data_IF_955581757047
#
_entry.id   IF_955581757047
#
_cell.length_a   1.000
_cell.length_b   1.000
_cell.length_c   1.000
_cell.angle_alpha   90.00
_cell.angle_beta   90.00
_cell.angle_gamma   90.00
#
_symmetry.space_group_name_H-M   'P 1'
#
loop_
_entity.id
_entity.type
_entity.pdbx_description
1 polymer ?
#
# COMPACT_ATOMS: atom_id res chain seq x y z
N UNK A 1 0.07 2.00 -29.39
CA UNK A 1 0.97 2.33 -28.19
C UNK A 1 0.28 1.94 -26.84
N UNK A 2 0.77 1.24 -26.32
CA UNK A 2 0.54 1.35 -24.66
C UNK A 2 0.59 2.15 -24.11
N UNK A 3 -0.27 2.32 -23.04
CA UNK A 3 -0.49 3.24 -21.80
C UNK A 3 -0.86 2.68 -20.61
N UNK A 4 0.02 3.37 -19.40
CA UNK A 4 0.10 2.91 -18.16
C UNK A 4 -0.55 3.74 -17.20
N UNK A 5 -1.45 3.45 -16.13
CA UNK A 5 -2.07 4.10 -14.76
C UNK A 5 -0.68 3.78 -14.32
N UNK A 6 0.06 4.66 -13.35
CA UNK A 6 0.82 4.67 -12.24
C UNK A 6 -0.14 4.90 -10.83
N UNK A 7 0.00 4.16 -9.75
CA UNK A 7 -0.68 3.65 -8.84
C UNK A 7 0.54 3.83 -7.11
N UNK A 8 0.36 4.79 -6.43
CA UNK A 8 1.08 4.85 -5.63
C UNK A 8 1.18 3.79 -4.80
N UNK A 9 2.05 3.77 -3.31
CA UNK A 9 1.75 3.48 -2.69
C UNK A 9 1.64 3.51 -1.03
N UNK A 10 1.44 2.89 0.00
CA UNK A 10 0.29 3.26 1.43
C UNK A 10 0.44 4.92 1.45
N UNK A 11 -0.47 5.11 1.83
CA UNK A 11 -0.62 6.96 2.62
C UNK A 11 -0.93 7.45 1.28
N UNK A 12 -1.13 8.96 2.00
CA UNK A 12 -1.60 9.91 0.66
C UNK A 12 -0.23 10.31 0.31
N UNK A 13 0.01 9.94 -1.21
CA UNK A 13 1.16 10.01 -1.92
C UNK A 13 0.71 11.41 -3.40
N UNK A 14 1.47 12.36 -3.91
CA UNK A 14 1.50 12.81 -4.92
C UNK A 14 1.56 12.29 -5.71
N UNK A 15 1.51 12.46 -7.58
CA UNK A 15 1.39 11.53 -8.39
C UNK A 15 2.85 11.58 -8.84
N UNK A 16 3.71 12.18 -8.18
CA UNK A 16 5.29 11.94 -8.43
C UNK A 16 5.68 10.85 -7.39
N UNK A 17 4.80 10.16 -6.02
CA UNK A 17 5.24 9.62 -5.21
C UNK A 17 6.67 10.30 -4.50
N UNK A 18 6.72 11.55 -4.48
CA UNK A 18 7.30 12.19 -3.77
C UNK A 18 7.57 11.84 -2.21
N UNK A 19 9.38 11.36 -1.92
CA UNK A 19 9.74 10.83 -1.03
C UNK A 19 11.03 11.20 -0.74
N UNK A 20 11.44 11.76 0.34
CA UNK A 20 13.07 12.14 0.66
C UNK A 20 13.64 13.32 -0.21
N UNK A 21 12.69 13.95 -0.87
CA UNK A 21 13.19 14.47 -2.00
C UNK A 21 13.64 14.01 -3.33
N UNK A 22 12.69 12.53 -3.47
CA UNK A 22 13.08 11.92 -4.51
C UNK A 22 11.78 12.18 -5.41
N UNK A 23 11.68 11.83 -6.81
CA UNK A 23 10.25 11.30 -7.67
C UNK A 23 10.38 10.84 -8.41
N UNK A 24 10.33 9.06 -8.02
CA UNK A 24 10.54 8.13 -8.37
C UNK A 24 9.35 7.85 -9.61
N UNK A 25 8.46 8.20 -9.42
CA UNK A 25 7.14 8.30 -10.66
C UNK A 25 7.50 9.26 -11.35
N UNK A 26 7.89 10.32 -11.45
CA UNK A 26 8.57 11.46 -12.10
C UNK A 26 9.23 10.92 -13.23
N UNK A 27 10.52 10.30 -12.45
CA UNK A 27 11.52 9.51 -13.42
C UNK A 27 10.97 8.09 -14.05
N UNK A 28 10.19 7.43 -13.79
CA UNK A 28 9.99 6.42 -14.63
C UNK A 28 9.06 6.95 -15.43
N UNK A 29 7.85 7.86 -15.63
CA UNK A 29 7.35 8.49 -16.44
C UNK A 29 8.16 8.99 -18.04
N UNK A 30 8.82 9.96 -17.32
CA UNK A 30 9.77 10.70 -18.30
C UNK A 30 10.62 9.67 -19.69
N UNK A 31 11.22 8.77 -18.08
CA UNK A 31 11.75 7.25 -19.05
C UNK A 31 10.67 6.19 -19.99
N UNK A 32 9.55 6.32 -19.63
CA UNK A 32 8.60 5.54 -20.85
C UNK A 32 8.11 6.49 -21.75
N UNK A 33 8.09 8.10 -21.26
CA UNK A 33 7.07 9.19 -22.23
C UNK A 33 8.60 9.15 -23.75
N UNK A 34 9.87 8.81 -23.44
CA UNK A 34 10.97 8.79 -24.18
C UNK A 34 11.06 7.43 -25.07
N UNK A 35 10.19 6.54 -24.41
CA UNK A 35 10.35 5.37 -25.13
C UNK A 35 8.83 5.50 -25.88
N UNK A 36 8.09 6.41 -26.05
CA UNK A 36 6.97 6.80 -26.56
C UNK A 36 5.70 5.48 -26.05
N UNK A 37 5.22 5.51 -24.60
CA UNK A 37 4.44 5.06 -23.43
C UNK A 37 4.04 6.34 -23.27
N UNK A 38 2.79 6.09 -23.11
CA UNK A 38 2.29 7.19 -22.17
C UNK A 38 2.08 6.54 -20.81
N UNK A 39 2.09 7.56 -19.83
CA UNK A 39 1.52 7.44 -18.64
C UNK A 39 0.61 8.57 -18.02
N UNK A 40 -0.21 7.95 -17.01
CA UNK A 40 -1.35 8.61 -16.66
C UNK A 40 -0.60 8.40 -15.09
N UNK A 41 -0.29 9.62 -13.98
CA UNK A 41 0.06 9.97 -12.86
C UNK A 41 -1.25 10.79 -12.35
N UNK A 42 -1.83 10.28 -11.25
CA UNK A 42 -2.76 11.35 -10.72
C UNK A 42 -2.42 11.65 -8.82
N UNK A 43 -2.71 12.38 -8.49
CA UNK A 43 -2.28 12.78 -7.31
C UNK A 43 -3.81 12.13 -6.13
N UNK A 44 -2.97 11.40 -5.02
CA UNK A 44 -3.93 10.28 -4.27
C UNK A 44 -5.32 11.54 -4.02
N UNK A 45 -6.53 10.90 -3.52
CA UNK A 45 -7.60 11.62 -2.54
C UNK A 45 -6.80 11.37 -1.49
N UNK A 46 -7.39 12.74 -1.24
CA UNK A 46 -6.63 13.43 0.09
C UNK A 46 -5.50 14.22 0.13
N UNK A 47 -4.48 14.16 -0.90
CA UNK A 47 -3.87 15.16 -1.50
C UNK A 47 -3.83 16.76 -1.73
N UNK A 48 -4.84 16.98 -2.47
CA UNK A 48 -5.31 17.86 -2.94
C UNK A 48 -6.76 18.52 -2.94
N UNK A 49 -7.25 18.36 -1.78
CA UNK A 49 -8.52 18.28 -1.65
C UNK A 49 -9.71 16.85 -1.63
N UNK A 50 -9.97 16.59 -0.74
CA UNK A 50 -10.96 15.46 -1.09
C UNK A 50 -12.26 15.35 0.03
N UNK A 51 -13.27 15.26 -0.01
CA UNK A 51 -14.57 16.14 0.83
C UNK A 51 -15.10 15.02 1.66
N UNK A 52 -13.99 13.62 1.50
CA UNK A 52 -14.77 12.31 2.17
C UNK A 52 -13.80 12.17 3.63
N UNK A 53 -13.98 11.77 4.67
CA UNK A 53 -12.86 11.11 5.73
C UNK A 53 -11.71 10.04 4.87
N UNK A 54 -10.49 10.66 4.65
CA UNK A 54 -9.38 9.22 3.97
C UNK A 54 -9.33 8.41 4.84
N UNK A 55 -9.39 8.62 6.53
CA UNK A 55 -9.22 7.45 7.10
C UNK A 55 -10.69 6.43 7.19
N UNK A 56 -11.44 6.47 6.14
CA UNK A 56 -12.79 5.64 5.96
C UNK A 56 -12.06 4.80 4.41
N UNK A 57 -10.85 5.03 3.68
CA UNK A 57 -10.79 4.94 2.31
C UNK A 57 -9.82 3.47 2.88
N UNK A 58 -10.14 2.40 2.03
CA UNK A 58 -9.41 1.30 1.71
C UNK A 58 -8.59 1.38 0.11
N UNK A 59 -8.09 -0.02 0.50
CA UNK A 59 -7.58 -0.30 -0.60
C UNK A 59 -8.26 -1.04 -2.25
N UNK A 60 -9.73 -1.24 -1.85
CA UNK A 60 -11.07 -0.83 -2.90
C UNK A 60 -10.95 0.17 -3.07
N UNK A 61 -11.09 1.38 -2.83
CA UNK A 61 -11.14 3.00 -2.92
C UNK A 61 -10.28 2.89 -4.33
N UNK A 62 -9.21 3.11 -3.23
CA UNK A 62 -7.69 3.59 -4.48
C UNK A 62 -7.65 2.53 -5.50
N UNK A 63 -8.09 1.29 -5.36
CA UNK A 63 -8.48 0.48 -6.65
C UNK A 63 -9.39 1.26 -7.62
N UNK A 64 -10.49 1.47 -7.44
CA UNK A 64 -11.29 2.04 -8.47
C UNK A 64 -10.99 3.28 -8.78
N UNK A 65 -10.10 4.23 -7.99
CA UNK A 65 -9.21 5.16 -8.83
C UNK A 65 -8.18 4.82 -9.91
N UNK A 66 -8.04 4.00 -9.85
CA UNK A 66 -7.00 3.93 -10.63
C UNK A 66 -7.87 2.81 -11.79
N UNK A 67 -8.93 2.13 -11.25
CA UNK A 67 -9.94 2.06 -12.47
C UNK A 67 -10.94 2.80 -13.18
N UNK A 68 -10.68 4.04 -12.72
CA UNK A 68 -11.16 5.38 -13.44
C UNK A 68 -10.17 5.39 -14.78
N UNK A 69 -8.59 5.70 -13.80
CA UNK A 69 -7.86 6.24 -14.83
C UNK A 69 -7.58 5.31 -15.95
N UNK A 70 -7.99 3.58 -15.50
CA UNK A 70 -7.56 2.70 -16.83
C UNK A 70 -8.63 3.15 -17.87
N UNK A 71 -9.87 3.75 -17.49
CA UNK A 71 -11.25 4.15 -18.00
C UNK A 71 -11.19 4.67 -19.08
N UNK A 72 -10.15 5.95 -18.42
CA UNK A 72 -9.52 7.38 -19.03
C UNK A 72 -8.82 6.94 -20.24
N UNK A 73 -8.24 5.98 -19.90
CA UNK A 73 -6.92 5.39 -20.85
C UNK A 73 -7.34 4.90 -22.17
N UNK A 74 -8.42 3.94 -21.84
CA UNK A 74 -8.93 2.96 -22.80
C UNK A 74 -9.51 3.55 -23.80
N UNK A 75 -9.95 4.68 -24.26
CA UNK A 75 -10.70 5.48 -25.07
C UNK A 75 -9.43 5.87 -26.35
N UNK A 76 -8.28 5.91 -25.64
CA UNK A 76 -7.34 6.58 -26.49
C UNK A 76 -5.99 5.94 -27.18
N UNK A 77 -6.05 4.34 -26.48
CA UNK A 77 -4.81 3.20 -26.07
C UNK A 77 -5.30 2.26 -26.88
N UNK A 78 -4.96 1.29 -27.38
CA UNK A 78 -5.15 -0.19 -27.55
C UNK A 78 -5.01 -1.21 -26.29
N UNK A 79 -4.20 -0.82 -25.87
CA UNK A 79 -3.55 -1.22 -24.40
C UNK A 79 -3.32 -0.32 -23.42
N UNK A 80 -4.08 -0.87 -22.27
CA UNK A 80 -3.74 -0.08 -21.02
C UNK A 80 -3.31 -1.27 -19.50
N UNK A 81 -2.23 -0.87 -19.57
CA UNK A 81 -1.27 -1.64 -18.12
C UNK A 81 -1.31 -0.66 -16.93
N UNK A 82 -1.05 -1.36 -16.01
CA UNK A 82 -0.98 -0.47 -14.51
C UNK A 82 0.68 -0.94 -14.16
N UNK A 83 1.41 -0.02 -13.69
CA UNK A 83 2.25 0.28 -13.11
C UNK A 83 2.03 0.79 -11.65
N UNK A 84 2.21 -0.24 -10.12
CA UNK A 84 1.85 -0.11 -9.02
C UNK A 84 3.20 -0.22 -7.87
N UNK A 85 3.62 0.53 -7.15
CA UNK A 85 4.30 0.47 -6.45
C UNK A 85 3.95 0.03 -4.75
N UNK A 86 4.64 -1.02 -4.30
CA UNK A 86 4.07 -1.51 -2.72
C UNK A 86 2.67 -1.56 -2.68
N UNK A 87 1.54 -0.81 -1.85
CA UNK A 87 -0.02 -0.98 -1.77
C UNK A 87 -0.32 -0.99 -3.36
N UNK A 88 0.12 0.08 -3.92
CA UNK A 88 0.12 0.21 -5.98
C UNK A 88 0.20 -1.06 -6.12
N UNK A 89 0.88 -1.74 -5.87
CA UNK A 89 1.59 -2.88 -6.74
C UNK A 89 0.06 -3.96 -6.27
N UNK A 90 -0.31 -4.00 -5.30
CA UNK A 90 -1.21 -5.18 -4.90
C UNK A 90 -2.58 -4.65 -5.39
N UNK A 91 -2.48 -3.27 -5.86
CA UNK A 91 -3.70 -2.88 -6.41
C UNK A 91 -4.06 -3.43 -7.92
N UNK A 92 -2.44 -3.11 -8.71
CA UNK A 92 -2.05 -3.50 -10.10
C UNK A 92 -2.08 -5.45 -9.68
N UNK A 93 -1.97 -6.47 -9.26
CA UNK A 93 -2.67 -7.14 -9.36
C UNK A 93 -4.07 -7.87 -8.60
N UNK A 94 -4.65 -6.97 -8.05
CA UNK A 94 -6.35 -6.84 -8.08
C UNK A 94 -7.37 -6.26 -9.20
N UNK A 95 -6.68 -5.42 -10.03
CA UNK A 95 -6.78 -5.45 -11.64
C UNK A 95 -6.57 -6.23 -12.23
N UNK A 96 -5.56 -6.72 -12.51
CA UNK A 96 -5.47 -7.93 -13.74
C UNK A 96 -6.46 -9.01 -12.63
N UNK A 97 -6.28 -9.85 -11.98
CA UNK A 97 -7.19 -10.50 -11.32
C UNK A 97 -8.69 -10.58 -11.56
N UNK A 98 -9.31 -8.99 -11.50
CA UNK A 98 -10.32 -8.52 -12.58
C UNK A 98 -10.60 -8.40 -13.54
N UNK A 99 -9.76 -8.77 -14.65
CA UNK A 99 -8.96 -8.42 -15.89
C UNK A 99 -9.32 -6.93 -16.68
N UNK A 100 -9.15 -6.01 -15.59
CA UNK A 100 -9.31 -4.26 -15.87
C UNK A 100 -8.75 -3.94 -16.47
N UNK A 101 -6.71 -4.39 -16.50
CA UNK A 101 -5.80 -3.90 -16.94
C UNK A 101 -5.11 -5.45 -17.92
N UNK A 102 -4.36 -5.10 -19.10
CA UNK A 102 -4.09 -5.65 -20.27
C UNK A 102 -2.95 -6.40 -19.96
N UNK A 103 -2.09 -5.65 -19.02
CA UNK A 103 -0.92 -5.86 -18.60
C UNK A 103 -0.52 -5.09 -17.43
N UNK A 104 0.40 -5.75 -16.42
CA UNK A 104 0.60 -5.03 -15.12
C UNK A 104 2.26 -4.75 -14.82
N UNK A 105 2.75 -4.27 -14.11
CA UNK A 105 4.19 -4.01 -13.43
C UNK A 105 3.59 -3.82 -11.90
N UNK A 106 4.41 -4.94 -11.11
CA UNK A 106 4.35 -4.50 -9.70
C UNK A 106 5.70 -4.38 -9.04
N UNK A 107 5.86 -3.21 -8.64
CA UNK A 107 6.96 -3.05 -7.83
C UNK A 107 6.75 -3.02 -6.46
N UNK A 108 7.73 -4.03 -5.86
CA UNK A 108 7.58 -4.23 -4.76
C UNK A 108 6.25 -4.51 -4.46
N UNK A 109 4.99 -5.00 -5.18
CA UNK A 109 3.50 -5.14 -4.24
C UNK A 109 3.50 -6.34 -3.82
N UNK A 110 2.44 -6.67 -2.86
CA UNK A 110 2.57 -7.58 -1.54
C UNK A 110 1.66 -8.67 -2.91
N UNK A 111 1.83 -10.24 -2.55
CA UNK A 111 1.23 -11.60 -2.90
C UNK A 111 0.73 -12.11 -1.55
N UNK A 112 1.02 -11.42 -0.73
CA UNK A 112 0.04 -12.14 0.73
C UNK A 112 -1.16 -10.88 1.43
N UNK A 113 -1.36 -11.12 2.30
CA UNK A 113 -2.13 -10.54 2.98
C UNK A 113 -1.44 -9.39 3.99
N UNK A 114 -2.16 -8.36 3.78
CA UNK A 114 -1.61 -6.91 4.45
C UNK A 114 -1.18 -7.53 5.86
N UNK A 115 -1.85 -8.34 6.26
CA UNK A 115 -1.44 -8.58 7.62
C UNK A 115 -0.18 -9.29 7.86
N UNK A 116 -0.43 -10.22 7.25
CA UNK A 116 1.02 -11.08 6.95
C UNK A 116 2.26 -10.38 6.79
N UNK A 117 2.02 -9.56 5.52
CA UNK A 117 2.83 -8.17 5.39
C UNK A 117 3.33 -7.37 6.59
N UNK A 118 2.73 -7.00 7.27
CA UNK A 118 3.17 -5.77 8.59
C UNK A 118 4.08 -6.81 9.37
N UNK A 119 3.08 -7.96 9.77
CA UNK A 119 4.30 -8.60 10.49
C UNK A 119 5.68 -9.13 9.77
N UNK A 120 5.79 -9.17 8.57
CA UNK A 120 6.81 -9.77 8.47
C UNK A 120 7.70 -8.74 8.30
N UNK A 121 7.29 -7.46 8.01
CA UNK A 121 7.61 -6.02 7.51
C UNK A 121 8.50 -5.20 9.22
N UNK A 122 7.92 -5.54 10.33
CA UNK A 122 8.28 -4.88 11.90
C UNK A 122 8.93 -6.12 11.75
N UNK A 123 8.94 -7.98 11.71
CA UNK A 123 9.98 -8.63 11.78
C UNK A 123 11.52 -8.08 11.38
N UNK A 124 11.82 -8.00 9.82
CA UNK A 124 12.43 -7.37 9.76
C UNK A 124 13.10 -6.19 9.96
N UNK A 125 12.41 -4.85 10.27
CA UNK A 125 12.53 -3.58 10.76
C UNK A 125 13.58 -4.25 11.83
N UNK A 126 13.06 -4.92 13.02
CA UNK A 126 13.20 -5.56 14.45
C UNK A 126 14.56 -6.07 14.37
N UNK A 127 14.65 -6.83 13.69
CA UNK A 127 15.47 -7.64 13.55
C UNK A 127 17.28 -7.01 12.71
N UNK A 128 16.65 -6.11 12.17
CA UNK A 128 17.95 -5.31 11.89
C UNK A 128 18.26 -3.77 12.55
N UNK A 129 17.08 -3.63 13.55
CA UNK A 129 17.69 -2.52 14.71
C UNK A 129 18.34 -3.72 15.81
N UNK A 130 18.31 -4.92 15.77
CA UNK A 130 19.06 -5.65 16.82
C UNK A 130 18.39 -6.21 18.05
N UNK A 131 17.27 -5.69 17.93
CA UNK A 131 16.43 -6.81 19.20
C UNK A 131 16.81 -8.35 19.05
N UNK A 132 16.68 -8.45 20.57
CA UNK A 132 16.17 -9.83 20.95
C UNK A 132 15.13 -10.61 20.12
N UNK A 133 15.44 -11.66 19.49
CA UNK A 133 14.40 -12.96 18.86
C UNK A 133 13.46 -13.10 19.57
N UNK A 134 13.21 -13.62 20.74
CA UNK A 134 12.25 -13.35 21.77
C UNK A 134 11.20 -12.19 21.45
N UNK A 135 12.08 -10.82 21.60
CA UNK A 135 11.14 -9.79 21.73
C UNK A 135 10.53 -9.32 20.50
N UNK A 136 11.39 -9.93 19.34
CA UNK A 136 11.16 -10.00 18.13
C UNK A 136 9.34 -10.94 17.73
N UNK A 137 9.39 -12.03 17.97
CA UNK A 137 8.62 -12.93 18.01
C UNK A 137 7.53 -12.70 18.54
N UNK A 138 7.34 -12.14 20.40
CA UNK A 138 6.33 -11.34 21.09
C UNK A 138 5.62 -10.09 20.07
N UNK A 139 6.40 -9.32 20.06
CA UNK A 139 5.71 -8.37 19.11
C UNK A 139 5.20 -8.32 17.48
N UNK A 140 5.80 -9.27 17.04
CA UNK A 140 5.00 -10.32 15.73
C UNK A 140 3.83 -10.60 15.75
N UNK A 141 3.68 -11.50 17.10
CA UNK A 141 2.36 -12.15 17.52
C UNK A 141 1.21 -11.19 17.57
N UNK A 142 1.47 -10.69 18.46
CA UNK A 142 1.14 -9.58 18.66
C UNK A 142 0.30 -8.52 17.97
N UNK A 143 1.03 -8.02 17.25
CA UNK A 143 0.43 -7.62 15.57
C UNK A 143 -0.67 -8.80 15.00
N UNK A 144 -0.26 -10.36 14.86
CA UNK A 144 -0.92 -11.08 14.15
C UNK A 144 -2.42 -11.57 15.58
N UNK A 145 -2.61 -11.26 16.14
CA UNK A 145 -3.48 -11.89 17.24
C UNK A 145 -3.94 -10.37 17.25
N UNK A 146 -3.60 -9.00 16.99
CA UNK A 146 -4.69 -7.83 16.63
C UNK A 146 -5.61 -8.37 15.67
N UNK A 147 -4.83 -8.52 14.27
CA UNK A 147 -5.75 -8.25 12.79
C UNK A 147 -6.35 -10.15 13.17
N UNK A 148 -6.40 -11.08 13.39
CA UNK A 148 -6.85 -12.01 13.75
C UNK A 148 -8.10 -11.69 15.03
N UNK A 149 -8.30 -11.16 15.61
CA UNK A 149 -9.41 -10.44 16.56
C UNK A 149 -10.08 -9.70 15.43
N UNK A 150 -9.41 -8.65 14.94
CA UNK A 150 -10.45 -7.76 14.03
C UNK A 150 -11.50 -8.61 12.85
N UNK A 151 -10.30 -9.45 12.67
CA UNK A 151 -11.34 -10.17 11.50
C UNK A 151 -12.41 -11.24 12.33
N UNK A 152 -12.46 -11.89 13.10
CA UNK A 152 -13.35 -12.39 14.02
C UNK A 152 -14.17 -11.72 15.17
N UNK A 153 -13.87 -9.87 14.77
CA UNK A 153 -14.89 -9.33 15.29
C UNK A 153 -14.21 -9.47 17.07
N UNK A 154 -13.46 -10.26 17.49
CA UNK A 154 -12.97 -10.10 19.07
C UNK A 154 -12.80 -9.00 19.67
N UNK A 155 -12.50 -8.87 20.80
CA UNK A 155 -11.88 -7.61 21.28
C UNK A 155 -10.27 -7.75 21.11
N UNK A 156 -9.85 -6.58 20.70
CA UNK A 156 -7.82 -6.72 20.22
C UNK A 156 -7.35 -6.79 21.63
N UNK A 157 -6.50 -7.41 21.32
CA UNK A 157 -4.95 -7.84 22.15
C UNK A 157 -4.67 -6.75 23.02
N UNK A 158 -4.47 -6.41 24.15
CA UNK A 158 -3.95 -5.36 25.17
C UNK A 158 -1.90 -5.92 25.42
N UNK A 159 -1.38 -5.03 24.92
CA UNK A 159 -0.19 -5.28 24.88
C UNK A 159 0.39 -4.94 26.36
N UNK A 160 -0.18 -5.00 27.41
CA UNK A 160 0.15 -4.98 28.61
C UNK A 160 0.29 -6.25 29.23
N UNK A 161 -0.13 -7.19 28.52
CA UNK A 161 0.12 -8.60 28.54
C UNK A 161 1.26 -9.22 28.59
N UNK A 162 1.81 -8.32 27.34
CA UNK A 162 3.31 -8.92 26.60
C UNK A 162 4.48 -8.14 27.55
N UNK A 163 5.30 -9.26 27.24
CA UNK A 163 6.61 -8.54 28.20
C UNK A 163 7.97 -7.99 26.62
N UNK A 164 7.20 -6.87 26.58
CA UNK A 164 7.51 -6.17 25.79
C UNK A 164 8.27 -4.85 26.00
N UNK A 165 9.14 -3.92 25.32
CA UNK A 165 9.92 -3.06 25.59
C UNK A 165 8.41 -1.53 25.63
N UNK A 166 8.23 -0.74 26.11
CA UNK A 166 7.50 0.55 26.45
C UNK A 166 7.30 1.19 24.89
N UNK A 167 8.67 1.48 24.40
CA UNK A 167 8.49 1.91 22.57
C UNK A 167 7.86 0.93 21.90
N UNK A 168 7.74 -0.89 22.29
CA UNK A 168 7.27 -1.60 21.26
C UNK A 168 5.49 -1.16 21.39
N UNK A 169 5.48 -1.19 23.02
CA UNK A 169 3.87 -0.93 23.12
C UNK A 169 2.99 0.22 22.59
N UNK A 170 3.76 1.46 22.80
CA UNK A 170 3.63 2.56 22.06
C UNK A 170 3.42 2.39 20.53
N UNK A 171 4.55 1.79 19.90
CA UNK A 171 4.16 1.25 18.35
C UNK A 171 3.11 0.30 17.68
N UNK A 172 2.46 -0.36 18.78
CA UNK A 172 1.50 -1.51 18.93
C UNK A 172 0.18 0.00 18.59
N UNK A 173 0.15 0.78 19.32
CA UNK A 173 -1.04 1.58 19.49
C UNK A 173 -1.29 2.21 18.69
N UNK A 174 -0.17 2.76 17.70
CA UNK A 174 -0.20 2.94 16.51
C UNK A 174 -0.74 2.14 15.24
N UNK A 175 -0.62 0.38 15.76
CA UNK A 175 -1.32 -0.49 14.64
C UNK A 175 -2.50 -0.42 15.12
N UNK A 176 -3.03 -0.46 16.21
CA UNK A 176 -4.52 -0.28 16.53
C UNK A 176 -5.32 0.88 16.31
N UNK A 177 -4.79 1.85 15.89
CA UNK A 177 -5.56 3.41 15.58
C UNK A 177 -5.83 2.97 13.96
N UNK A 178 -5.18 2.15 13.40
CA UNK A 178 -5.31 2.02 12.37
C UNK A 178 -6.23 0.22 11.57
N UNK A 179 -6.07 -0.04 12.62
CA UNK A 179 -7.29 -1.55 12.90
C UNK A 179 -8.62 -1.12 13.12
N UNK A 180 -8.89 0.48 13.49
CA UNK A 180 -10.29 0.67 14.38
C UNK A 180 -10.86 1.60 13.33
N UNK A 181 -10.20 1.94 12.15
CA UNK A 181 -11.08 2.68 11.38
C UNK A 181 -11.43 1.83 10.13
#
# INVERSE_FOLDING_TARGET
TPALVMVTGSGIQNRDEELFDHKPFAVIADALARAGIATLRYDDRGFNGYDGNINDCTTDDFKNDALAGINMLRGRFDKVGVIGHSEGGTIALMLAAEKQADFIISLAGMSISGAETLVWQNRLALVAAGLPEDTVDTYCRLIGDAFDAKNSGTPLPDASGYDLPDALKQNYLAVLAQLQT
#
